data_IF_951642011889
#
_entry.id   IF_951642011889
#
_cell.length_a   1.000
_cell.length_b   1.000
_cell.length_c   1.000
_cell.angle_alpha   90.00
_cell.angle_beta   90.00
_cell.angle_gamma   90.00
#
_symmetry.space_group_name_H-M   'P 1'
#
loop_
_entity.id
_entity.type
_entity.pdbx_description
1 polymer ?
#
# COMPACT_ATOMS: atom_id res chain seq x y z
N UNK A 1 -30.66 15.00 62.76
CA UNK A 1 -29.78 14.37 64.02
C UNK A 1 -29.46 13.30 64.42
N UNK A 2 -28.31 12.86 64.06
CA UNK A 2 -27.34 11.66 64.76
C UNK A 2 -27.78 10.57 64.47
N UNK A 3 -27.48 9.21 64.10
CA UNK A 3 -27.29 7.62 64.34
C UNK A 3 -26.66 7.30 63.49
N UNK A 4 -25.19 7.39 63.70
CA UNK A 4 -24.49 6.16 63.16
C UNK A 4 -24.74 4.86 63.89
N UNK A 5 -24.87 3.83 62.92
CA UNK A 5 -24.38 2.49 63.18
C UNK A 5 -22.89 1.87 62.80
N UNK A 6 -21.74 1.88 63.73
CA UNK A 6 -20.73 0.77 63.29
C UNK A 6 -20.77 -0.24 63.35
N UNK A 7 -20.89 -1.03 63.01
CA UNK A 7 -20.46 -2.59 63.29
C UNK A 7 -18.94 -2.92 62.41
N UNK A 8 -18.42 -3.93 63.38
CA UNK A 8 -16.62 -4.08 63.56
C UNK A 8 -17.40 -5.46 63.56
N UNK A 9 -16.16 -5.89 61.98
CA UNK A 9 -15.68 -7.81 62.20
C UNK A 9 -14.58 -7.67 62.25
N UNK A 10 -13.63 -8.07 63.04
CA UNK A 10 -12.88 -9.02 63.39
C UNK A 10 -11.61 -9.47 61.90
N UNK A 11 -10.29 -9.10 62.33
CA UNK A 11 -9.29 -9.34 62.02
C UNK A 11 -8.99 -10.51 62.46
N UNK A 12 -8.41 -11.45 60.91
CA UNK A 12 -7.55 -12.96 61.15
C UNK A 12 -6.30 -12.65 60.24
N UNK A 13 -5.56 -12.48 61.20
CA UNK A 13 -3.88 -12.44 60.07
C UNK A 13 -3.55 -13.59 60.18
N UNK A 14 -3.51 -14.32 58.65
CA UNK A 14 -2.85 -15.36 58.83
C UNK A 14 -1.84 -15.84 57.70
N UNK A 15 -0.49 -15.40 57.86
CA UNK A 15 0.37 -15.63 57.12
C UNK A 15 0.38 -16.90 56.32
N UNK A 16 0.51 -17.21 54.74
CA UNK A 16 1.28 -17.90 54.11
C UNK A 16 1.59 -17.61 52.74
N UNK A 17 2.72 -17.64 53.13
CA UNK A 17 4.16 -18.69 51.68
C UNK A 17 3.63 -17.73 50.78
N UNK A 18 4.89 -17.61 49.99
CA UNK A 18 5.56 -17.21 48.79
C UNK A 18 4.95 -18.50 47.69
N UNK A 19 4.63 -18.03 46.78
CA UNK A 19 4.32 -19.10 45.87
C UNK A 19 3.25 -18.58 44.46
N UNK A 20 3.56 -17.76 44.17
CA UNK A 20 3.31 -17.01 42.89
C UNK A 20 3.39 -17.75 41.52
N UNK A 21 2.62 -19.06 41.46
CA UNK A 21 2.55 -19.97 40.27
C UNK A 21 1.20 -19.31 39.07
N UNK A 22 1.50 -18.44 38.66
CA UNK A 22 0.14 -18.01 37.78
C UNK A 22 1.18 -17.99 36.07
N UNK A 23 0.95 -18.91 35.13
CA UNK A 23 1.38 -18.83 34.37
C UNK A 23 0.89 -17.30 33.34
N UNK A 24 2.42 -16.57 33.88
CA UNK A 24 2.33 -14.99 32.63
C UNK A 24 1.92 -15.67 30.93
N UNK A 25 1.06 -15.68 30.34
CA UNK A 25 0.63 -15.60 29.17
C UNK A 25 0.71 -14.20 28.91
N UNK A 26 2.70 -14.48 28.60
CA UNK A 26 3.19 -12.79 27.56
C UNK A 26 2.62 -13.06 26.81
N UNK A 27 1.56 -12.75 26.24
CA UNK A 27 0.87 -11.70 24.65
C UNK A 27 1.82 -11.15 24.27
N UNK A 28 2.66 -11.19 23.60
CA UNK A 28 3.51 -10.37 22.67
C UNK A 28 2.46 -9.96 21.81
N UNK A 29 1.98 -9.07 22.09
CA UNK A 29 1.43 -8.42 21.12
C UNK A 29 2.73 -7.89 20.08
N UNK A 30 3.11 -8.38 19.68
CA UNK A 30 3.83 -8.52 18.46
C UNK A 30 2.75 -7.00 17.64
N UNK A 31 3.57 -6.17 18.28
CA UNK A 31 3.28 -4.67 17.46
C UNK A 31 4.48 -4.04 16.79
N UNK A 32 4.85 -5.02 15.66
CA UNK A 32 5.26 -4.52 14.45
C UNK A 32 4.50 -3.32 13.70
N UNK A 33 4.93 -2.86 14.86
CA UNK A 33 4.81 -0.84 14.10
C UNK A 33 6.07 -0.98 12.97
N UNK A 34 5.80 -1.99 11.71
CA UNK A 34 6.96 -1.31 10.74
C UNK A 34 6.91 0.13 10.23
N UNK A 35 7.79 0.80 11.29
CA UNK A 35 7.86 2.52 10.87
C UNK A 35 7.70 2.40 9.21
N UNK A 36 6.56 2.96 8.77
CA UNK A 36 7.07 3.04 6.85
C UNK A 36 7.16 4.46 6.41
N UNK A 37 7.92 5.15 6.83
CA UNK A 37 7.84 6.48 7.05
C UNK A 37 9.44 6.25 6.42
N UNK A 38 10.49 5.13 6.20
CA UNK A 38 11.89 5.41 5.53
C UNK A 38 11.07 5.60 4.02
N UNK A 39 11.23 6.44 3.42
CA UNK A 39 10.80 6.86 1.93
C UNK A 39 12.37 7.78 2.19
N UNK A 40 12.53 7.62 0.51
CA UNK A 40 13.73 8.16 -0.17
C UNK A 40 13.28 8.95 -1.55
N UNK A 41 13.70 9.98 -1.84
CA UNK A 41 13.60 10.06 -3.25
C UNK A 41 14.17 9.39 -4.02
N UNK A 42 13.54 9.52 -5.15
CA UNK A 42 14.32 8.53 -6.43
C UNK A 42 15.06 9.50 -6.86
N UNK A 43 16.61 8.77 -6.81
CA UNK A 43 17.47 9.13 -7.61
C UNK A 43 18.16 8.24 -9.05
N UNK A 44 18.49 8.97 -9.68
CA UNK A 44 19.08 8.32 -11.17
C UNK A 44 20.33 7.09 -10.56
N UNK A 45 20.03 5.88 -11.09
CA UNK A 45 20.83 4.92 -10.35
C UNK A 45 21.92 4.55 -11.83
N UNK A 46 21.16 4.19 -12.60
CA UNK A 46 21.95 4.33 -13.89
C UNK A 46 21.04 4.09 -15.14
N UNK A 47 21.43 4.43 -16.61
CA UNK A 47 20.90 4.24 -17.59
C UNK A 47 21.30 3.24 -18.25
N UNK A 48 20.34 2.64 -19.44
CA UNK A 48 20.63 1.69 -19.91
C UNK A 48 19.55 1.57 -21.64
N UNK A 49 20.58 2.14 -22.56
CA UNK A 49 19.79 2.46 -23.44
C UNK A 49 18.85 3.76 -23.42
N UNK A 50 17.44 2.96 -23.94
CA UNK A 50 16.22 4.27 -23.25
C UNK A 50 15.60 4.33 -22.49
N UNK A 51 16.48 3.32 -21.11
CA UNK A 51 15.44 2.96 -19.89
C UNK A 51 16.69 3.59 -18.89
N UNK A 52 16.13 4.18 -17.93
CA UNK A 52 16.79 4.93 -17.03
C UNK A 52 16.20 4.21 -15.41
N UNK A 53 17.16 3.58 -15.17
CA UNK A 53 16.50 3.21 -13.79
C UNK A 53 16.85 4.35 -12.60
N UNK A 54 15.78 4.01 -11.53
CA UNK A 54 15.74 4.67 -9.85
C UNK A 54 16.21 3.85 -8.57
N UNK A 55 17.37 4.36 -8.02
CA UNK A 55 16.93 4.03 -6.64
C UNK A 55 16.17 4.68 -6.11
N UNK A 56 15.67 4.26 -4.66
CA UNK A 56 14.83 5.14 -3.86
C UNK A 56 13.57 4.67 -3.30
N UNK A 57 12.56 5.17 -2.67
CA UNK A 57 11.19 4.79 -2.32
C UNK A 57 10.23 5.72 -1.85
N UNK A 58 9.33 6.14 -2.89
CA UNK A 58 8.44 7.62 -2.78
C UNK A 58 6.93 6.57 -2.12
N UNK A 59 6.63 7.86 -0.99
CA UNK A 59 5.00 7.26 -0.63
C UNK A 59 4.03 8.34 -2.33
N UNK A 60 3.57 7.45 -2.75
CA UNK A 60 2.61 8.82 -3.70
C UNK A 60 0.90 8.19 -3.60
N UNK A 61 -0.21 8.92 -3.61
CA UNK A 61 -1.45 8.91 -3.76
C UNK A 61 -2.17 9.29 -5.04
N UNK A 62 -3.02 8.49 -5.47
CA UNK A 62 -3.94 8.31 -6.83
C UNK A 62 -4.78 7.34 -6.82
N UNK A 63 -4.86 6.76 -8.57
CA UNK A 63 -5.59 5.72 -9.06
C UNK A 63 -4.95 4.95 -9.43
N UNK A 64 -5.06 3.44 -8.66
CA UNK A 64 -5.07 2.58 -9.69
C UNK A 64 -6.14 2.02 -10.47
N UNK A 65 -6.03 1.61 -11.81
CA UNK A 65 -6.46 1.12 -13.38
C UNK A 65 -6.10 0.02 -13.90
N UNK A 66 -7.11 -0.77 -13.96
CA UNK A 66 -6.89 -2.11 -15.14
C UNK A 66 -7.96 -2.43 -15.89
N UNK A 67 -7.64 -2.24 -17.52
CA UNK A 67 -8.68 -2.76 -18.18
C UNK A 67 -8.77 -4.12 -18.79
N UNK A 68 -10.01 -4.17 -19.05
CA UNK A 68 -10.03 -6.19 -20.11
C UNK A 68 -9.08 -6.38 -20.38
N UNK A 69 -9.02 -7.70 -20.41
CA UNK A 69 -7.34 -8.26 -21.47
C UNK A 69 -7.52 -8.09 -22.68
N UNK A 70 -8.74 -7.63 -23.50
CA UNK A 70 -8.95 -7.93 -24.53
C UNK A 70 -8.56 -6.72 -24.91
N UNK A 71 -8.48 -5.22 -24.14
CA UNK A 71 -8.26 -4.00 -24.64
C UNK A 71 -6.59 -3.91 -25.02
N UNK A 72 -6.31 -2.59 -25.43
CA UNK A 72 -4.92 -2.42 -26.12
C UNK A 72 -3.88 -2.24 -24.95
N UNK A 73 -4.46 -2.19 -23.80
CA UNK A 73 -3.42 -2.25 -22.58
C UNK A 73 -4.15 -2.92 -21.56
N UNK A 74 -4.53 -4.01 -21.45
CA UNK A 74 -5.65 -4.65 -21.48
C UNK A 74 -4.89 -5.83 -20.26
N UNK A 75 -5.38 -6.19 -18.95
CA UNK A 75 -4.47 -6.88 -18.25
C UNK A 75 -3.60 -6.44 -17.35
N UNK A 76 -3.45 -5.28 -17.92
CA UNK A 76 -2.02 -4.63 -16.91
C UNK A 76 -2.84 -3.59 -15.87
N UNK A 77 -2.60 -3.63 -14.68
CA UNK A 77 -2.58 -2.96 -14.02
C UNK A 77 -1.57 -1.30 -13.73
N UNK A 78 -2.14 -0.60 -14.01
CA UNK A 78 -1.25 0.94 -13.81
C UNK A 78 -1.76 1.73 -12.57
N UNK A 79 -0.97 2.79 -12.73
CA UNK A 79 -0.93 3.72 -11.32
C UNK A 79 -0.93 5.05 -11.79
N UNK A 80 -2.02 6.08 -11.86
CA UNK A 80 -2.31 7.34 -11.85
C UNK A 80 -1.87 8.42 -10.43
N UNK A 81 -0.83 8.91 -10.58
CA UNK A 81 -0.76 9.66 -9.53
C UNK A 81 -1.23 11.09 -9.52
N UNK A 82 -2.18 11.25 -8.15
CA UNK A 82 -2.81 12.37 -8.04
C UNK A 82 -2.10 14.20 -8.09
N UNK A 83 -2.75 14.87 -8.15
CA UNK A 83 -1.28 16.33 -8.30
C UNK A 83 -0.64 16.81 -7.05
N UNK A 84 -1.14 15.41 -5.63
CA UNK A 84 -0.28 16.32 -4.45
C UNK A 84 0.80 15.01 -4.49
N UNK A 85 0.88 14.49 -5.34
CA UNK A 85 2.51 13.40 -5.19
C UNK A 85 2.46 13.38 -6.60
N UNK A 86 2.26 13.56 -7.83
CA UNK A 86 2.89 13.45 -9.15
C UNK A 86 3.95 13.90 -9.42
N UNK A 87 4.12 15.08 -8.50
CA UNK A 87 5.69 15.52 -8.68
C UNK A 87 6.84 15.39 -8.18
N UNK A 88 6.90 13.61 -6.94
CA UNK A 88 7.64 12.96 -6.83
C UNK A 88 7.60 12.26 -8.14
N UNK A 89 7.14 11.66 -8.89
CA UNK A 89 7.21 10.86 -10.36
C UNK A 89 8.47 11.54 -10.94
N UNK A 90 9.48 10.69 -11.16
CA UNK A 90 11.03 11.17 -12.24
C UNK A 90 10.22 11.75 -13.38
N UNK A 91 10.39 12.71 -14.24
CA UNK A 91 10.21 13.19 -15.49
C UNK A 91 11.42 14.29 -15.96
N UNK A 92 11.76 14.04 -17.28
CA UNK A 92 12.47 15.38 -17.65
C UNK A 92 11.78 16.04 -18.40
N UNK A 93 11.87 17.91 -18.33
CA UNK A 93 11.66 18.84 -19.19
C UNK A 93 10.79 18.63 -20.63
N UNK A 94 11.51 17.17 -21.30
CA UNK A 94 11.37 16.69 -22.50
C UNK A 94 10.40 16.08 -22.38
N UNK A 95 10.19 15.16 -21.67
CA UNK A 95 8.91 14.67 -21.52
C UNK A 95 7.96 14.82 -20.97
N UNK A 96 7.23 14.85 -22.02
CA UNK A 96 5.81 15.88 -22.19
C UNK A 96 4.57 15.03 -21.68
N UNK A 97 4.96 13.49 -21.50
CA UNK A 97 3.88 12.59 -20.76
C UNK A 97 3.34 12.64 -19.72
N UNK A 98 1.96 12.36 -19.42
CA UNK A 98 1.50 12.48 -17.64
C UNK A 98 2.43 11.75 -17.43
N UNK A 99 2.80 11.94 -15.84
CA UNK A 99 3.67 11.29 -14.76
C UNK A 99 2.23 9.97 -14.38
N UNK A 100 2.60 8.80 -14.89
CA UNK A 100 1.85 7.46 -14.74
C UNK A 100 3.03 6.46 -15.37
N UNK A 101 2.62 5.42 -14.74
CA UNK A 101 3.22 3.96 -14.45
C UNK A 101 2.62 2.72 -14.87
N UNK A 102 2.83 1.24 -14.90
CA UNK A 102 2.19 -0.07 -14.52
C UNK A 102 2.91 -0.72 -13.52
N UNK A 103 2.35 -1.67 -12.32
CA UNK A 103 3.06 -2.28 -11.82
C UNK A 103 4.06 -3.12 -12.54
N UNK A 104 5.78 -3.61 -12.22
CA UNK A 104 6.40 -4.11 -12.89
C UNK A 104 5.92 -5.91 -12.62
N UNK A 105 5.56 -6.19 -11.29
CA UNK A 105 4.90 -7.22 -10.51
C UNK A 105 3.56 -7.16 -10.90
N UNK A 106 2.90 -7.27 -11.61
CA UNK A 106 1.21 -7.35 -11.45
C UNK A 106 0.55 -7.96 -10.72
N UNK A 107 1.03 -9.92 -10.63
CA UNK A 107 0.53 -10.38 -9.64
C UNK A 107 0.55 -10.05 -8.01
N UNK A 108 1.78 -9.78 -7.70
CA UNK A 108 1.75 -9.13 -6.55
C UNK A 108 1.26 -7.78 -5.86
N UNK A 109 1.27 -6.87 -7.82
CA UNK A 109 0.79 -5.53 -6.95
C UNK A 109 -1.18 -5.88 -6.91
N UNK A 110 -1.50 -6.62 -7.35
CA UNK A 110 -3.07 -7.53 -8.05
C UNK A 110 -3.66 -8.12 -6.05
N UNK A 111 -2.59 -8.66 -5.97
CA UNK A 111 -2.83 -9.68 -4.53
C UNK A 111 -2.96 -8.58 -3.68
N UNK A 112 -2.11 -7.66 -3.61
CA UNK A 112 -1.81 -6.90 -2.34
C UNK A 112 -3.23 -5.67 -2.56
N UNK A 113 -3.72 -5.09 -3.91
CA UNK A 113 -4.96 -4.18 -3.80
C UNK A 113 -6.68 -4.95 -3.74
N UNK A 114 -6.29 -6.37 -3.39
CA UNK A 114 -7.21 -7.44 -3.14
C UNK A 114 -7.95 -7.50 -4.38
N UNK A 115 -7.28 -7.49 -6.01
CA UNK A 115 -7.73 -7.44 -7.09
C UNK A 115 -7.73 -8.92 -7.83
N UNK A 116 -8.52 -9.74 -8.04
CA UNK A 116 -8.66 -11.08 -8.72
C UNK A 116 -9.60 -11.20 -10.00
N UNK A 117 -8.47 -10.24 -10.92
CA UNK A 117 -8.48 -9.67 -12.29
C UNK A 117 -9.57 -10.68 -13.43
N UNK A 118 -8.81 -12.51 -12.43
CA UNK A 118 -9.62 -13.60 -13.31
C UNK A 118 -10.76 -13.73 -12.98
N UNK A 119 -11.47 -13.61 -11.80
CA UNK A 119 -12.93 -13.96 -11.26
C UNK A 119 -13.71 -12.67 -11.86
N UNK A 120 -13.34 -11.56 -11.81
CA UNK A 120 -13.93 -9.99 -11.88
C UNK A 120 -13.82 -9.98 -13.32
N UNK A 121 -12.85 -10.63 -14.39
CA UNK A 121 -13.50 -10.01 -16.10
C UNK A 121 -14.11 -11.85 -16.60
N UNK A 122 -14.40 -12.77 -15.44
CA UNK A 122 -15.55 -13.52 -16.23
C UNK A 122 -16.88 -12.74 -16.36
N UNK A 123 -17.00 -11.78 -15.91
CA UNK A 123 -18.18 -11.17 -16.30
C UNK A 123 -18.04 -10.25 -17.12
N UNK A 124 -18.30 -10.85 -18.65
CA UNK A 124 -17.64 -9.85 -19.61
C UNK A 124 -18.47 -8.28 -19.67
N UNK A 125 -18.99 -7.81 -19.00
CA UNK A 125 -19.98 -6.82 -18.74
C UNK A 125 -18.80 -5.60 -18.22
N UNK A 126 -18.19 -6.14 -17.68
CA UNK A 126 -17.27 -5.41 -16.85
C UNK A 126 -15.99 -5.00 -17.54
N UNK A 127 -15.85 -3.95 -18.08
CA UNK A 127 -14.82 -3.57 -18.74
C UNK A 127 -13.71 -2.72 -18.34
N UNK A 128 -13.35 -3.14 -17.01
CA UNK A 128 -12.18 -2.20 -16.48
C UNK A 128 -12.76 -2.63 -14.59
N UNK A 129 -11.55 -2.09 -13.78
CA UNK A 129 -11.58 -1.91 -12.65
C UNK A 129 -10.55 -0.71 -12.09
N UNK A 130 -10.93 0.10 -10.99
CA UNK A 130 -10.25 1.36 -10.78
C UNK A 130 -10.69 1.47 -9.07
N UNK A 131 -9.48 1.71 -8.16
CA UNK A 131 -10.00 2.31 -6.83
C UNK A 131 -9.11 3.65 -6.84
N UNK A 132 -8.70 3.85 -5.38
CA UNK A 132 -7.78 4.82 -4.84
C UNK A 132 -7.29 4.57 -4.18
N UNK A 133 -5.71 4.79 -4.23
CA UNK A 133 -5.03 4.07 -2.91
C UNK A 133 -3.86 5.40 -2.59
N UNK A 134 -3.07 4.92 -1.55
CA UNK A 134 -1.74 5.80 -1.05
C UNK A 134 -0.71 4.60 -1.11
N UNK A 135 0.63 4.92 -2.00
CA UNK A 135 0.95 3.37 -1.80
C UNK A 135 2.74 4.01 -1.79
N UNK A 136 3.68 3.20 -1.26
CA UNK A 136 4.66 3.36 -1.18
C UNK A 136 5.29 2.03 -2.97
N UNK A 137 6.20 2.77 -3.56
CA UNK A 137 6.93 2.48 -4.71
C UNK A 137 8.41 2.71 -4.79
N UNK A 138 9.02 1.41 -5.23
CA UNK A 138 10.25 1.41 -5.46
C UNK A 138 10.69 0.68 -7.02
N UNK A 139 11.94 0.67 -7.01
CA UNK A 139 12.27 0.58 -8.60
C UNK A 139 12.01 0.83 -9.41
N UNK A 140 11.60 2.36 -9.50
CA UNK A 140 11.13 3.15 -10.55
C UNK A 140 11.86 2.99 -11.88
N UNK A 141 11.60 2.60 -13.39
CA UNK A 141 12.04 2.76 -14.25
C UNK A 141 11.09 3.54 -15.50
N UNK A 142 11.92 4.37 -15.79
CA UNK A 142 11.38 5.12 -17.18
C UNK A 142 12.12 4.95 -18.27
N UNK A 143 10.76 4.79 -19.36
CA UNK A 143 11.40 4.37 -20.61
C UNK A 143 11.18 5.80 -21.48
N UNK A 144 12.45 5.82 -21.99
CA UNK A 144 11.93 6.95 -22.47
C UNK A 144 11.73 7.10 -24.43
N UNK A 145 11.72 6.13 -24.59
CA UNK A 145 10.80 6.03 -26.18
C UNK A 145 9.45 6.80 -25.85
N UNK A 146 9.27 7.76 -27.14
CA UNK A 146 8.07 8.66 -27.67
C UNK A 146 6.83 7.94 -27.53
N UNK A 147 6.30 6.42 -27.87
CA UNK A 147 5.13 5.49 -27.97
C UNK A 147 4.82 4.21 -27.43
N UNK A 148 3.94 3.72 -26.92
CA UNK A 148 3.90 2.62 -26.94
C UNK A 148 4.45 1.91 -25.88
N UNK A 149 5.47 2.79 -24.91
CA UNK A 149 5.80 2.40 -23.59
C UNK A 149 5.19 3.46 -22.23
N UNK A 150 5.42 2.57 -21.09
CA UNK A 150 5.40 2.76 -19.71
C UNK A 150 6.10 2.35 -18.74
N UNK A 151 6.33 3.95 -17.75
CA UNK A 151 7.19 3.64 -16.84
C UNK A 151 6.31 2.24 -16.28
N UNK A 152 7.83 1.76 -15.30
CA UNK A 152 7.29 0.66 -14.28
C UNK A 152 8.00 0.98 -12.62
N UNK A 153 7.20 0.22 -12.04
CA UNK A 153 7.91 0.66 -10.80
C UNK A 153 7.54 -0.51 -9.56
N UNK A 154 7.61 -1.00 -8.12
CA UNK A 154 7.13 -2.07 -7.91
C UNK A 154 6.40 -1.63 -6.82
N UNK A 155 5.57 -2.48 -6.46
CA UNK A 155 4.54 -2.15 -5.39
C UNK A 155 5.04 -2.80 -4.02
N UNK A 156 5.57 -1.60 -3.24
CA UNK A 156 6.08 -2.20 -1.73
C UNK A 156 5.50 -2.42 -0.55
N UNK A 157 4.53 -1.39 -0.69
CA UNK A 157 3.19 -1.46 0.41
C UNK A 157 2.39 -0.35 0.21
N UNK A 158 0.69 -0.89 1.02
CA UNK A 158 -0.23 -0.04 0.50
C UNK A 158 0.03 1.00 1.81
N UNK A 159 -0.28 2.36 1.97
CA UNK A 159 -0.22 2.90 3.05
C UNK A 159 -2.49 3.18 3.23
N UNK A 160 -2.94 3.49 2.67
CA UNK A 160 -4.30 3.26 2.39
C UNK A 160 -4.77 2.87 1.22
N UNK A 161 -5.92 2.39 1.07
CA UNK A 161 -6.81 2.05 -0.39
C UNK A 161 -8.25 1.78 0.20
N UNK A 162 -9.25 2.75 -0.86
CA UNK A 162 -10.26 2.15 -0.90
C UNK A 162 -10.94 1.22 -1.81
N UNK A 163 -12.13 0.60 -1.24
CA UNK A 163 -12.34 -0.91 -2.68
C UNK A 163 -12.33 -0.07 -3.90
N UNK A 164 -11.99 -1.22 -4.68
CA UNK A 164 -12.66 -1.00 -6.38
C UNK A 164 -14.01 -0.72 -6.73
N UNK A 165 -13.73 -0.08 -8.03
CA UNK A 165 -15.30 -0.54 -8.39
C UNK A 165 -15.01 -0.50 -9.76
N UNK A 166 -16.05 -1.64 -10.45
CA UNK A 166 -15.70 -2.42 -11.58
C UNK A 166 -16.74 -1.02 -12.87
N UNK A 167 -17.02 0.17 -12.19
CA UNK A 167 -18.11 1.24 -13.12
C UNK A 167 -16.28 1.88 -13.26
N UNK A 168 -15.36 2.27 -14.41
CA UNK A 168 -14.54 3.40 -14.21
C UNK A 168 -15.21 4.73 -14.88
N UNK A 169 -14.86 5.83 -14.09
CA UNK A 169 -14.86 7.16 -14.99
C UNK A 169 -14.10 8.21 -15.94
#
# INVERSE_FOLDING_TARGET
MKKTVIAIALFAIGSLTSGCNSNIIEDSEDNTTTDFTNTSPLTVMNQEGTKVYYEGSITVSGKYQEYTPDSFMGGTLCFYPDDTTKYLIPRSDEDRRKAWFCFEDQESAKELLGINDAEIFDDTTIECIEGLATIVVSDYTVDLLEAAVFDTANLGNIVSKEFYSTTCK
#
